data_IF_408847077779
#
_entry.id   IF_408847077779
#
_cell.length_a   1.000
_cell.length_b   1.000
_cell.length_c   1.000
_cell.angle_alpha   90.00
_cell.angle_beta   90.00
_cell.angle_gamma   90.00
#
_symmetry.space_group_name_H-M   'P 1'
#
loop_
_entity.id
_entity.type
_entity.pdbx_description
1 polymer ?
#
# COMPACT_ATOMS: atom_id res chain seq x y z
N UNK A 1 0.10 4.82 0.17
CA UNK A 1 -0.48 5.81 -0.95
C UNK A 1 -1.24 5.68 -0.24
N UNK A 2 -2.02 7.31 -0.30
CA UNK A 2 -3.58 7.94 0.25
C UNK A 2 -4.45 8.51 -0.53
N UNK A 3 -5.60 7.61 -1.37
CA UNK A 3 -7.31 7.85 -1.54
C UNK A 3 -7.37 7.52 -2.55
N UNK A 4 -8.27 6.04 -2.15
CA UNK A 4 -8.50 5.78 -3.11
C UNK A 4 -10.07 5.78 -2.76
N UNK A 5 -11.02 6.83 -3.20
CA UNK A 5 -12.13 7.40 -2.88
C UNK A 5 -13.03 6.73 -4.36
N UNK A 6 -14.26 6.14 -3.90
CA UNK A 6 -14.99 5.69 -4.84
C UNK A 6 -15.24 6.75 -5.94
N UNK A 7 -15.62 6.81 -7.60
CA UNK A 7 -16.03 8.14 -8.20
C UNK A 7 -16.21 7.73 -9.66
N UNK A 8 -16.83 8.76 -10.10
CA UNK A 8 -16.85 8.40 -11.61
C UNK A 8 -15.77 8.97 -12.33
N UNK A 9 -14.63 8.00 -12.87
CA UNK A 9 -13.34 8.56 -13.69
C UNK A 9 -14.28 8.87 -15.31
N UNK A 10 -13.53 9.85 -15.48
CA UNK A 10 -13.77 10.47 -16.84
C UNK A 10 -13.00 9.64 -17.81
N UNK A 11 -13.74 9.88 -19.11
CA UNK A 11 -12.84 8.62 -20.01
C UNK A 11 -12.07 9.61 -20.92
N UNK A 12 -10.98 9.07 -21.75
CA UNK A 12 -9.84 9.58 -22.42
C UNK A 12 -10.46 10.79 -23.03
N UNK A 13 -11.03 10.81 -23.61
CA UNK A 13 -11.73 11.78 -24.56
C UNK A 13 -12.25 12.68 -23.67
N UNK A 14 -12.79 12.79 -22.41
CA UNK A 14 -13.93 13.85 -21.54
C UNK A 14 -12.43 14.33 -21.10
N UNK A 15 -11.59 13.83 -20.40
CA UNK A 15 -10.09 14.54 -19.95
C UNK A 15 -9.50 15.29 -20.89
N UNK A 16 -9.22 14.94 -21.97
CA UNK A 16 -8.92 15.96 -23.19
C UNK A 16 -9.74 17.08 -22.87
N UNK A 17 -10.81 17.39 -23.30
CA UNK A 17 -11.32 18.46 -22.95
C UNK A 17 -11.14 19.17 -22.13
N UNK A 18 -10.53 18.28 -20.62
CA UNK A 18 -10.62 19.30 -18.95
C UNK A 18 -9.34 19.72 -19.42
N UNK A 19 -7.84 19.28 -20.29
CA UNK A 19 -6.58 18.96 -19.94
C UNK A 19 -6.09 20.60 -19.23
N UNK A 20 -6.46 21.38 -20.21
CA UNK A 20 -6.46 22.44 -19.80
C UNK A 20 -6.97 23.15 -18.36
N UNK A 21 -7.92 22.83 -17.54
CA UNK A 21 -8.44 23.21 -16.77
C UNK A 21 -7.58 22.31 -15.68
N UNK A 22 -7.36 21.19 -15.52
CA UNK A 22 -6.97 20.15 -14.66
C UNK A 22 -5.47 20.98 -14.30
N UNK A 23 -4.64 21.33 -15.36
CA UNK A 23 -3.23 21.83 -15.42
C UNK A 23 -3.07 23.05 -14.88
N UNK A 24 -4.28 24.12 -14.62
CA UNK A 24 -4.21 25.08 -14.25
C UNK A 24 -4.72 25.07 -12.49
N UNK A 25 -5.59 24.50 -12.74
CA UNK A 25 -6.19 24.13 -10.63
C UNK A 25 -4.62 23.04 -10.32
N UNK A 26 -3.85 22.40 -11.00
CA UNK A 26 -2.87 21.69 -10.33
C UNK A 26 -1.74 22.75 -9.72
N UNK A 27 -2.02 23.60 -11.08
CA UNK A 27 -0.59 24.88 -10.44
C UNK A 27 -0.72 25.78 -9.54
N UNK A 28 -1.84 25.83 -9.66
CA UNK A 28 -2.49 26.98 -8.42
C UNK A 28 -2.81 26.17 -7.19
N UNK A 29 -2.64 24.83 -6.96
CA UNK A 29 -2.94 24.27 -5.72
C UNK A 29 -1.05 23.90 -5.06
N UNK A 30 -0.43 23.90 -6.54
CA UNK A 30 1.00 23.48 -6.18
C UNK A 30 1.44 25.09 -5.60
N UNK A 31 1.28 26.12 -6.20
CA UNK A 31 1.25 27.12 -5.55
C UNK A 31 1.14 27.46 -4.18
N UNK A 32 0.13 27.66 -3.88
CA UNK A 32 -0.70 27.67 -2.89
C UNK A 32 0.06 26.40 -1.40
N UNK A 33 0.41 25.25 -1.97
CA UNK A 33 1.07 24.64 -1.33
C UNK A 33 2.70 24.96 -0.63
N UNK A 34 2.97 25.24 -2.07
CA UNK A 34 4.29 25.93 -1.60
C UNK A 34 4.24 26.83 -0.93
N UNK A 35 3.48 28.02 -1.15
CA UNK A 35 3.71 29.52 0.05
C UNK A 35 3.42 29.32 1.36
N UNK A 36 2.19 27.97 1.69
CA UNK A 36 1.75 27.78 2.82
C UNK A 36 2.94 26.50 3.78
N UNK A 37 3.84 26.26 3.05
CA UNK A 37 4.88 25.49 3.83
C UNK A 37 6.35 25.55 3.24
N UNK A 38 6.89 26.83 2.67
CA UNK A 38 8.33 26.80 2.24
C UNK A 38 8.86 27.68 2.86
N UNK A 39 8.48 28.21 4.08
CA UNK A 39 8.69 28.97 5.33
C UNK A 39 8.52 27.88 6.64
N UNK A 40 8.26 26.39 5.94
CA UNK A 40 8.45 25.67 7.73
C UNK A 40 9.95 25.06 8.19
N UNK A 41 10.11 25.17 9.00
CA UNK A 41 11.51 24.83 9.88
C UNK A 41 11.00 23.90 11.38
N UNK A 42 12.04 23.33 11.94
CA UNK A 42 12.06 22.59 12.63
C UNK A 42 11.18 21.56 12.74
N UNK A 43 11.02 20.53 11.39
CA UNK A 43 9.88 19.28 11.15
C UNK A 43 10.98 18.33 12.09
N UNK A 44 10.46 17.50 12.76
CA UNK A 44 11.01 16.19 12.77
C UNK A 44 11.61 15.22 11.68
N UNK A 45 12.78 15.00 11.92
CA UNK A 45 12.85 13.76 11.11
C UNK A 45 12.49 12.59 10.98
N UNK A 46 11.46 12.61 9.95
CA UNK A 46 10.49 10.54 10.15
C UNK A 46 10.84 10.17 8.86
N UNK A 47 11.06 8.88 8.63
CA UNK A 47 10.80 8.27 7.39
C UNK A 47 10.14 7.18 7.47
N UNK A 48 9.55 6.08 6.27
CA UNK A 48 8.86 5.23 6.60
C UNK A 48 9.50 4.21 5.09
N UNK A 49 9.34 2.92 4.95
CA UNK A 49 9.53 2.08 3.90
C UNK A 49 8.19 1.51 3.54
N UNK A 50 7.77 1.16 1.87
CA UNK A 50 7.02 0.91 1.04
C UNK A 50 6.62 -0.44 0.76
N UNK A 51 6.17 -1.49 0.80
CA UNK A 51 6.45 -2.70 0.32
C UNK A 51 5.39 -3.35 -0.41
N UNK A 52 5.47 -3.50 -1.58
CA UNK A 52 4.38 -4.36 -2.42
C UNK A 52 4.31 -6.17 -1.92
N UNK A 53 3.40 -6.48 -1.67
CA UNK A 53 3.45 -8.08 -1.49
C UNK A 53 2.92 -8.69 -2.86
N UNK A 54 3.29 -9.74 -3.30
CA UNK A 54 2.72 -10.19 -4.71
C UNK A 54 2.07 -11.48 -4.32
N UNK A 55 0.69 -11.67 -4.62
CA UNK A 55 -0.16 -13.01 -3.94
C UNK A 55 -0.36 -13.84 -5.02
N UNK A 56 -0.01 -15.11 -4.66
CA UNK A 56 -0.05 -16.04 -5.45
C UNK A 56 -0.83 -17.02 -4.91
N UNK A 57 -1.04 -18.52 -6.06
CA UNK A 57 -1.12 -19.77 -5.86
C UNK A 57 -0.85 -20.43 -6.19
N UNK A 58 -0.37 -22.04 -5.62
CA UNK A 58 0.08 -22.72 -5.70
C UNK A 58 -0.52 -24.05 -6.35
N UNK A 59 -0.73 -24.95 -7.35
CA UNK A 59 -1.21 -25.63 -7.87
C UNK A 59 0.02 -27.12 -7.92
N UNK A 60 -0.14 -27.29 -6.54
CA UNK A 60 0.46 -28.48 -6.08
C UNK A 60 0.50 -30.09 -7.46
N UNK A 61 -0.76 -30.05 -7.29
CA UNK A 61 -1.02 -31.22 -8.14
C UNK A 61 -0.38 -31.16 -9.68
N UNK A 62 -0.61 -29.99 -10.56
CA UNK A 62 -0.48 -29.65 -11.45
C UNK A 62 1.06 -28.71 -11.91
N UNK A 63 1.81 -28.61 -10.64
CA UNK A 63 2.95 -27.99 -10.57
C UNK A 63 3.29 -26.51 -11.55
N UNK A 64 2.31 -25.98 -10.84
CA UNK A 64 2.54 -24.71 -11.40
C UNK A 64 2.12 -23.47 -10.43
N UNK A 65 2.57 -22.08 -10.37
CA UNK A 65 2.61 -20.54 -9.86
C UNK A 65 1.59 -20.31 -10.58
N UNK A 66 0.01 -19.52 -10.43
CA UNK A 66 -0.04 -18.51 -10.51
C UNK A 66 -0.40 -17.29 -9.36
N UNK A 67 -0.66 -15.90 -10.32
CA UNK A 67 -0.79 -15.01 -9.63
C UNK A 67 -2.46 -14.52 -9.40
N UNK A 68 -2.65 -14.31 -7.73
CA UNK A 68 -3.87 -14.50 -7.20
C UNK A 68 -4.97 -13.20 -6.78
N UNK A 69 -5.61 -13.29 -8.20
CA UNK A 69 -6.39 -11.88 -7.88
C UNK A 69 -7.63 -11.48 -6.96
N UNK A 70 -7.26 -11.45 -6.06
CA UNK A 70 -7.93 -11.01 -4.72
C UNK A 70 -7.61 -9.86 -3.81
N UNK A 71 -6.92 -9.31 -3.91
CA UNK A 71 -6.15 -8.00 -3.64
C UNK A 71 -7.15 -7.28 -3.31
N UNK A 72 -8.19 -6.78 -4.22
CA UNK A 72 -9.65 -6.14 -3.76
C UNK A 72 -10.31 -6.40 -2.85
N UNK A 73 -10.54 -7.85 -2.09
CA UNK A 73 -11.49 -8.78 -1.51
C UNK A 73 -10.77 -8.76 -0.13
N UNK A 74 -9.34 -8.78 -0.08
CA UNK A 74 -8.43 -8.96 0.92
C UNK A 74 -8.58 -8.10 1.96
N UNK A 75 -8.11 -6.51 0.96
CA UNK A 75 -8.16 -5.50 1.71
C UNK A 75 -8.99 -4.97 2.76
N UNK A 76 -10.32 -4.65 2.65
CA UNK A 76 -10.97 -4.25 3.31
C UNK A 76 -10.89 -5.39 4.84
N UNK A 77 -10.94 -6.96 4.85
CA UNK A 77 -10.77 -7.81 5.70
C UNK A 77 -9.38 -7.56 6.88
N UNK A 78 -8.72 -7.23 5.76
CA UNK A 78 -6.91 -6.85 6.42
C UNK A 78 -7.04 -5.08 6.88
N UNK A 79 -8.08 -4.10 6.60
CA UNK A 79 -8.05 -2.86 7.39
C UNK A 79 -9.24 -3.36 8.57
N UNK A 80 -10.13 -3.62 8.02
CA UNK A 80 -10.72 -3.85 9.60
C UNK A 80 -10.56 -4.51 10.66
N UNK A 81 -9.61 -5.70 10.47
CA UNK A 81 -8.58 -6.72 11.00
C UNK A 81 -7.62 -5.15 11.72
N UNK A 82 -7.02 -4.41 11.43
CA UNK A 82 -5.94 -3.72 11.51
C UNK A 82 -6.60 -2.50 12.36
N UNK A 83 -7.57 -2.16 12.32
CA UNK A 83 -8.66 -1.02 12.75
C UNK A 83 -8.72 -1.41 14.13
N UNK A 84 -8.48 -3.05 14.83
CA UNK A 84 -8.95 -3.40 15.90
C UNK A 84 -7.66 -3.94 17.11
N UNK A 85 -6.56 -3.61 16.48
CA UNK A 85 -5.27 -3.18 16.86
C UNK A 85 -5.70 -2.10 17.73
N UNK A 86 -5.46 -2.66 18.65
CA UNK A 86 -5.42 -1.52 20.18
C UNK A 86 -3.39 -0.42 19.70
N UNK A 87 -2.65 -1.27 19.93
CA UNK A 87 -1.45 -1.01 19.91
C UNK A 87 -0.65 -0.61 18.60
N UNK A 88 -0.76 0.97 18.67
CA UNK A 88 -0.79 1.46 17.13
C UNK A 88 1.14 1.68 16.51
N UNK A 89 1.61 0.66 17.45
CA UNK A 89 3.10 0.33 16.78
C UNK A 89 3.26 -0.99 16.00
N UNK A 90 1.82 -1.44 16.01
CA UNK A 90 1.57 -2.87 15.53
C UNK A 90 0.59 -2.68 14.58
N UNK A 91 -0.22 -1.33 14.38
CA UNK A 91 -1.02 -1.30 12.86
C UNK A 91 -0.23 -1.10 11.53
N UNK A 92 -0.57 -1.76 10.95
CA UNK A 92 0.12 -1.60 9.42
C UNK A 92 -1.12 -0.31 8.16
N UNK A 93 -0.46 0.35 8.08
CA UNK A 93 -1.41 1.22 6.63
C UNK A 93 -1.16 -0.05 5.45
N UNK A 94 -2.67 -0.34 4.97
CA UNK A 94 -2.85 -1.23 3.80
C UNK A 94 -3.32 -0.29 2.70
N UNK A 95 -2.80 -0.72 1.46
CA UNK A 95 -3.01 0.22 0.42
C UNK A 95 -3.07 -0.86 -0.84
N UNK A 96 -4.00 -0.52 -1.50
CA UNK A 96 -4.85 -1.46 -3.08
C UNK A 96 -3.55 -0.93 -3.87
N UNK A 97 -3.05 -1.68 -4.88
CA UNK A 97 -2.27 -1.52 -6.15
C UNK A 97 -2.66 -1.65 -7.56
N UNK A 98 -2.35 -0.43 -8.55
CA UNK A 98 -2.84 -1.24 -9.46
C UNK A 98 -3.38 -2.15 -10.38
N UNK A 99 -2.75 -3.77 -9.72
CA UNK A 99 -2.71 -4.94 -10.01
C UNK A 99 -3.53 -5.73 -8.72
N UNK A 100 -4.70 -6.37 -9.05
CA UNK A 100 -5.32 -6.89 -8.20
C UNK A 100 -4.12 -8.49 -7.75
N UNK A 101 -3.86 -8.26 -7.93
CA UNK A 101 -2.73 -9.67 -7.24
C UNK A 101 -1.63 -8.88 -6.28
N UNK A 102 -1.57 -7.72 -6.14
CA UNK A 102 -0.39 -6.62 -5.22
C UNK A 102 -1.44 -6.28 -4.24
N UNK A 103 -1.10 -6.01 -3.11
CA UNK A 103 -1.22 -5.54 -1.75
C UNK A 103 -0.08 -4.76 -1.40
N UNK A 104 -0.05 -3.10 -1.31
CA UNK A 104 0.98 -2.45 -0.64
C UNK A 104 0.80 -2.51 0.76
N UNK A 105 2.19 -2.71 1.96
CA UNK A 105 2.01 -2.30 3.20
C UNK A 105 3.06 -1.40 3.81
N UNK A 106 2.38 -0.60 4.91
CA UNK A 106 3.58 0.86 4.94
C UNK A 106 3.43 0.13 6.02
N UNK A 107 4.63 1.14 6.91
CA UNK A 107 4.06 1.10 8.87
C UNK A 107 2.87 2.51 8.92
N UNK A 108 1.99 2.57 9.86
CA UNK A 108 1.04 2.89 10.26
C UNK A 108 1.42 4.40 10.82
N UNK A 109 2.73 4.35 11.67
CA UNK A 109 3.72 5.57 12.07
C UNK A 109 4.63 5.56 11.12
N UNK A 110 5.54 6.76 11.21
CA UNK A 110 7.05 6.81 10.29
C UNK A 110 7.51 6.44 11.23
N UNK A 111 8.91 5.87 10.79
CA UNK A 111 9.79 5.66 11.79
C UNK A 111 10.41 6.85 12.34
N UNK A 112 11.30 7.36 13.31
CA UNK A 112 11.65 8.11 13.90
C UNK A 112 13.50 8.53 13.42
N UNK A 113 13.96 9.88 13.70
CA UNK A 113 15.66 9.77 13.42
C UNK A 113 16.53 8.84 14.26
N UNK A 114 16.52 8.84 15.01
CA UNK A 114 16.81 7.72 16.15
C UNK A 114 17.49 6.48 15.65
N UNK A 115 18.86 6.09 15.24
CA UNK A 115 19.64 5.00 14.94
C UNK A 115 18.44 3.62 15.48
N UNK A 116 18.12 3.46 16.75
CA UNK A 116 17.16 2.58 17.07
C UNK A 116 16.33 2.41 16.44
N UNK A 117 15.86 2.93 15.66
CA UNK A 117 14.50 2.92 14.65
C UNK A 117 14.57 1.71 13.56
N UNK A 118 16.09 1.69 13.20
CA UNK A 118 16.47 0.56 11.72
C UNK A 118 16.36 -0.40 12.51
N UNK A 119 16.76 -1.09 13.80
CA UNK A 119 16.15 -2.37 14.23
C UNK A 119 14.53 -2.35 14.70
N UNK A 120 13.79 -1.99 14.09
CA UNK A 120 12.39 -2.02 14.06
C UNK A 120 11.87 -2.46 12.78
N UNK A 121 12.39 -1.99 11.55
CA UNK A 121 12.20 -2.01 10.14
C UNK A 121 11.93 -3.56 9.78
N UNK A 122 12.55 -4.11 10.43
CA UNK A 122 12.42 -5.82 9.43
C UNK A 122 11.08 -6.53 10.21
N UNK A 123 11.47 -6.19 11.64
CA UNK A 123 10.08 -6.40 12.87
C UNK A 123 8.94 -6.13 12.22
N UNK A 124 8.58 -4.65 11.61
CA UNK A 124 6.95 -4.30 11.27
C UNK A 124 7.04 -4.91 9.76
N UNK A 125 8.29 -4.68 8.96
CA UNK A 125 7.92 -6.15 7.90
C UNK A 125 7.48 -7.56 7.67
N UNK A 126 8.15 -7.88 8.64
CA UNK A 126 7.69 -9.61 8.95
C UNK A 126 6.23 -9.43 9.35
N UNK A 127 5.60 -8.51 10.81
CA UNK A 127 4.44 -8.60 11.01
C UNK A 127 3.27 -8.17 9.85
N UNK A 128 3.68 -7.65 8.82
CA UNK A 128 3.44 -7.35 7.39
C UNK A 128 2.85 -8.60 6.53
N UNK A 129 3.72 -8.95 6.22
CA UNK A 129 3.99 -10.20 5.84
C UNK A 129 3.05 -11.46 6.56
N UNK A 130 3.24 -11.70 8.07
CA UNK A 130 2.16 -12.53 9.31
C UNK A 130 0.89 -12.25 8.86
N UNK A 131 0.42 -10.45 8.92
CA UNK A 131 -0.65 -10.10 8.60
C UNK A 131 -1.61 -10.75 7.91
N UNK A 132 -1.13 -10.67 6.54
CA UNK A 132 -1.98 -11.18 5.15
C UNK A 132 -1.66 -12.66 4.69
N UNK A 133 -0.45 -13.43 5.72
CA UNK A 133 -0.64 -14.79 5.33
C UNK A 133 -1.49 -15.54 6.58
N UNK A 134 -1.84 -14.74 7.22
CA UNK A 134 -2.29 -15.58 8.35
C UNK A 134 -3.61 -15.35 7.86
N UNK A 135 -4.53 -14.30 6.75
CA UNK A 135 -5.75 -14.56 6.18
C UNK A 135 -5.82 -15.15 5.35
N UNK A 136 -4.97 -15.49 4.10
CA UNK A 136 -4.82 -16.49 3.61
C UNK A 136 -4.89 -17.80 3.81
N UNK A 137 -4.37 -18.13 4.70
CA UNK A 137 -4.44 -19.26 4.99
C UNK A 137 -5.34 -20.12 5.49
N UNK A 138 -6.20 -18.72 6.73
CA UNK A 138 -7.81 -19.29 6.77
C UNK A 138 -8.52 -19.49 6.20
N UNK A 139 -8.20 -19.12 4.23
CA UNK A 139 -9.26 -19.42 3.20
C UNK A 139 -8.53 -20.48 2.43
N UNK A 140 -7.66 -20.64 2.17
CA UNK A 140 -7.01 -21.77 1.08
C UNK A 140 -5.16 -21.93 1.92
N UNK A 141 -5.09 -23.50 1.95
CA UNK A 141 -3.39 -23.93 2.35
C UNK A 141 -2.44 -23.58 0.94
N UNK A 142 -3.26 -23.25 -0.49
CA UNK A 142 -2.71 -23.07 -1.47
C UNK A 142 -2.28 -21.48 -1.82
N UNK A 143 -2.75 -20.70 -1.01
CA UNK A 143 -2.59 -19.25 -1.32
C UNK A 143 -1.36 -18.78 -0.14
N UNK A 144 -0.60 -18.07 -1.10
CA UNK A 144 0.90 -17.35 -0.43
C UNK A 144 0.98 -15.75 -0.83
N UNK A 145 2.06 -15.19 -0.33
CA UNK A 145 2.83 -13.67 -0.52
C UNK A 145 4.09 -14.14 -0.75
N UNK A 146 4.55 -13.08 -1.87
CA UNK A 146 6.31 -13.02 -2.33
C UNK A 146 6.69 -11.67 -2.41
N UNK A 147 7.43 -11.61 -2.17
CA UNK A 147 8.41 -9.77 -2.03
C UNK A 147 9.14 -10.48 -3.63
N UNK A 148 8.57 -9.98 -4.69
CA UNK A 148 9.45 -10.07 -5.82
C UNK A 148 8.65 -9.17 -6.84
N UNK A 149 10.12 -8.51 -7.69
CA UNK A 149 9.83 -7.69 -8.30
C UNK A 149 9.00 -7.65 -9.67
N UNK A 150 9.30 -9.06 -10.53
CA UNK A 150 8.56 -9.33 -11.72
C UNK A 150 7.97 -10.96 -11.34
N UNK A 151 6.61 -11.00 -12.30
CA UNK A 151 6.46 -12.63 -11.84
C UNK A 151 7.16 -13.18 -13.05
N UNK A 152 8.03 -14.48 -12.87
CA UNK A 152 8.85 -14.37 -14.03
C UNK A 152 8.01 -15.73 -15.31
N UNK A 153 6.69 -15.69 -15.42
CA UNK A 153 6.35 -16.55 -16.43
C UNK A 153 6.15 -16.11 -17.59
#
# INVERSE_FOLDING_TARGET
MGLLSEGNPLSWTEIKLALQHIRSYALDELIRTFNKSKDRQKDAFTWGDEVELTLVRFDHDNKYVQLLLKGHQLLPIVCELNDKINDEACRIAWHPEACDFVVEGVPSQPYGFLPSHFNTVEANMKLRREQIQQILCQQSDCEYILNIAAFPR
#
